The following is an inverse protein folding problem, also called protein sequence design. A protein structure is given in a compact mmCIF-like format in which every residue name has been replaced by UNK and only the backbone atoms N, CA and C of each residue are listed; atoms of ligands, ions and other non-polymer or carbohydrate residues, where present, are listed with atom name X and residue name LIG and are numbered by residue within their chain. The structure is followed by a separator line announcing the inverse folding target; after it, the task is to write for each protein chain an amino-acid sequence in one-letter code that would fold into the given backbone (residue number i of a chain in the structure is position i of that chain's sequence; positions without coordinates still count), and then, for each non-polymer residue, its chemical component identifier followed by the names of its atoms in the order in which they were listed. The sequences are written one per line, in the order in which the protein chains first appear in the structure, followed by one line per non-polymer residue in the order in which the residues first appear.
data_IF_026825120035
#
_entry.id   IF_026825120035
#
_cell.length_a   1.000
_cell.length_b   1.000
_cell.length_c   1.000
_cell.angle_alpha   90.00
_cell.angle_beta   90.00
_cell.angle_gamma   90.00
#
_symmetry.space_group_name_H-M   'P 1'
#
loop_
_entity.id
_entity.type
_entity.pdbx_description
1 polymer ?
#
# COMPACT_ATOMS: atom_id res chain seq x y z
N UNK A 1 -10.70 -27.04 -17.75
CA UNK A 1 -10.77 -25.82 -18.91
C UNK A 1 -9.70 -24.99 -17.82
N UNK A 2 -8.09 -24.39 -18.13
CA UNK A 2 -7.28 -23.60 -17.93
C UNK A 2 -7.83 -22.60 -16.65
N UNK A 3 -7.22 -23.46 -15.23
CA UNK A 3 -6.40 -22.85 -14.05
C UNK A 3 -5.67 -21.18 -14.30
N UNK A 4 -6.66 -20.25 -14.33
CA UNK A 4 -5.87 -19.21 -14.24
C UNK A 4 -6.54 -18.26 -12.83
N UNK A 5 -5.12 -18.89 -12.15
CA UNK A 5 -5.55 -17.93 -10.70
C UNK A 5 -5.64 -16.80 -10.46
N UNK A 6 -6.39 -16.49 -9.30
CA UNK A 6 -6.99 -14.93 -9.76
C UNK A 6 -5.52 -13.90 -9.30
N UNK A 7 -5.44 -12.63 -9.95
CA UNK A 7 -4.13 -12.27 -9.69
C UNK A 7 -4.22 -11.32 -8.80
N UNK A 8 -4.40 -11.65 -7.68
CA UNK A 8 -3.99 -11.39 -6.10
C UNK A 8 -2.32 -11.40 -6.03
N UNK A 9 -1.92 -10.39 -5.77
CA UNK A 9 -0.33 -10.30 -5.60
C UNK A 9 -0.48 -10.86 -3.94
N UNK A 10 -1.72 -10.67 -3.20
CA UNK A 10 -1.65 -11.35 -1.43
C UNK A 10 -3.17 -11.25 -1.41
N UNK A 11 -3.54 -12.23 -1.28
CA UNK A 11 -4.91 -12.89 -0.65
C UNK A 11 -4.86 -13.47 0.30
N UNK A 12 -5.44 -12.91 1.51
CA UNK A 12 -5.39 -14.06 3.00
C UNK A 12 -6.82 -13.55 3.71
N UNK A 13 -7.18 -14.39 5.00
CA UNK A 13 -8.15 -14.24 5.49
C UNK A 13 -7.22 -14.14 7.19
N UNK A 14 -7.69 -12.90 7.35
CA UNK A 14 -7.05 -12.51 8.63
C UNK A 14 -7.91 -12.89 9.92
N UNK A 15 -7.23 -13.81 11.06
CA UNK A 15 -7.88 -14.11 12.20
C UNK A 15 -7.92 -13.32 13.23
N UNK A 16 -8.31 -13.30 14.13
CA UNK A 16 -8.38 -12.12 15.38
C UNK A 16 -6.97 -12.11 16.05
N UNK A 17 -5.96 -12.76 15.69
CA UNK A 17 -4.79 -12.78 16.55
C UNK A 17 -3.87 -12.29 15.32
N UNK A 18 -4.41 -11.95 14.45
CA UNK A 18 -3.53 -10.85 12.97
C UNK A 18 -2.46 -11.99 12.34
N UNK A 19 -3.41 -13.19 12.52
CA UNK A 19 -2.39 -14.57 11.67
C UNK A 19 -3.44 -14.63 10.57
N UNK A 20 -2.64 -14.64 9.40
CA UNK A 20 -3.03 -14.48 7.88
C UNK A 20 -2.73 -16.27 7.67
N UNK A 21 -3.82 -16.53 6.92
CA UNK A 21 -3.80 -17.97 6.32
C UNK A 21 -4.45 -17.21 4.61
N UNK A 22 -3.62 -17.83 3.51
CA UNK A 22 -3.55 -17.13 2.33
C UNK A 22 -4.61 -17.93 1.60
N UNK A 23 -5.27 -17.04 0.78
CA UNK A 23 -6.46 -17.88 -0.10
C UNK A 23 -6.33 -17.72 -1.63
N UNK A 24 -6.66 -18.84 -2.50
CA UNK A 24 -6.75 -18.92 -3.87
C UNK A 24 -8.04 -18.18 -4.33
N UNK A 25 -8.44 -18.09 -5.63
CA UNK A 25 -9.58 -17.68 -6.31
C UNK A 25 -10.77 -18.16 -5.78
N UNK A 26 -10.92 -19.42 -5.66
CA UNK A 26 -12.37 -19.75 -5.29
C UNK A 26 -12.82 -19.87 -3.99
N UNK A 27 -11.46 -19.83 -2.71
CA UNK A 27 -11.48 -19.73 -1.68
C UNK A 27 -11.72 -18.34 -1.59
N UNK A 28 -11.37 -17.22 -2.17
CA UNK A 28 -11.62 -15.96 -1.97
C UNK A 28 -13.21 -15.59 -2.35
N UNK A 29 -13.72 -16.30 -3.49
CA UNK A 29 -15.25 -16.28 -3.40
C UNK A 29 -15.82 -16.78 -2.96
N UNK A 30 -15.62 -17.94 -2.10
CA UNK A 30 -16.54 -18.19 -1.11
C UNK A 30 -16.54 -18.00 0.32
N UNK A 31 -15.48 -16.74 0.42
CA UNK A 31 -15.39 -16.25 1.86
C UNK A 31 -16.61 -15.62 2.65
N UNK A 32 -16.71 -16.06 4.19
CA UNK A 32 -17.85 -14.89 4.39
C UNK A 32 -17.15 -14.46 5.81
N UNK A 33 -17.68 -13.35 6.48
CA UNK A 33 -17.45 -12.89 7.31
C UNK A 33 -17.09 -13.66 8.81
N UNK A 34 -17.60 -14.59 8.93
CA UNK A 34 -17.33 -15.62 10.40
C UNK A 34 -16.22 -16.34 10.30
N UNK A 35 -14.97 -16.15 8.91
CA UNK A 35 -14.25 -16.50 8.45
C UNK A 35 -12.72 -16.02 8.99
N UNK A 36 -13.40 -14.39 9.53
CA UNK A 36 -12.42 -13.56 9.65
C UNK A 36 -12.46 -12.65 8.78
N UNK A 37 -11.09 -10.94 9.09
CA UNK A 37 -11.42 -10.53 7.69
C UNK A 37 -10.66 -11.05 6.81
N UNK A 38 -10.96 -10.08 5.63
CA UNK A 38 -10.56 -10.65 4.26
C UNK A 38 -9.50 -9.55 3.85
N UNK A 39 -8.57 -9.88 3.17
CA UNK A 39 -7.21 -9.03 2.40
C UNK A 39 -7.35 -9.35 1.32
N UNK A 40 -7.31 -8.68 0.31
CA UNK A 40 -7.10 -8.82 -1.15
C UNK A 40 -6.26 -7.62 -1.85
N UNK A 41 -4.91 -7.82 -2.37
CA UNK A 41 -3.67 -7.09 -2.67
C UNK A 41 -4.09 -7.20 -4.28
N UNK A 42 -4.12 -6.12 -5.21
CA UNK A 42 -3.89 -6.05 -6.55
C UNK A 42 -3.17 -5.20 -6.92
N UNK A 43 -2.39 -5.92 -8.41
CA UNK A 43 -2.35 -5.02 -9.69
C UNK A 43 -2.97 -4.04 -10.23
N UNK A 44 -3.46 -2.87 -10.29
CA UNK A 44 -4.24 -1.78 -10.81
C UNK A 44 -3.78 -2.12 -12.46
N UNK A 45 -2.73 -2.13 -12.98
CA UNK A 45 -2.28 -2.42 -14.03
C UNK A 45 -2.73 -3.82 -14.98
N UNK A 46 -2.99 -4.76 -14.27
CA UNK A 46 -3.22 -6.06 -14.60
C UNK A 46 -4.91 -6.11 -14.55
N UNK A 47 -5.02 -6.23 -16.09
CA UNK A 47 -6.12 -6.50 -16.73
C UNK A 47 -7.01 -7.54 -15.98
N UNK A 48 -6.76 -8.80 -15.05
CA UNK A 48 -7.17 -9.84 -14.87
C UNK A 48 -8.10 -8.93 -13.54
N UNK A 49 -6.93 -8.02 -13.14
CA UNK A 49 -6.97 -7.76 -11.57
C UNK A 49 -8.61 -6.86 -12.03
N UNK A 50 -8.62 -5.74 -12.82
CA UNK A 50 -9.70 -4.70 -13.41
C UNK A 50 -10.98 -5.48 -13.63
N UNK A 51 -10.98 -6.48 -14.26
CA UNK A 51 -12.11 -7.34 -14.43
C UNK A 51 -12.49 -8.42 -13.20
N UNK A 52 -12.07 -8.33 -12.05
CA UNK A 52 -12.02 -9.08 -11.14
C UNK A 52 -12.55 -8.26 -9.95
N UNK A 53 -12.18 -6.85 -10.21
CA UNK A 53 -12.86 -5.63 -9.62
C UNK A 53 -14.12 -5.32 -10.17
N UNK A 54 -14.28 -5.34 -11.40
CA UNK A 54 -15.50 -4.59 -11.86
C UNK A 54 -16.69 -6.00 -11.81
N UNK A 55 -16.13 -7.62 -11.52
CA UNK A 55 -17.49 -8.20 -11.98
C UNK A 55 -17.96 -9.47 -10.92
N UNK A 56 -16.45 -9.39 -9.86
CA UNK A 56 -16.06 -9.94 -8.80
C UNK A 56 -16.44 -9.92 -7.07
N UNK A 57 -15.88 -8.42 -7.07
CA UNK A 57 -15.58 -8.01 -5.80
C UNK A 57 -16.40 -7.68 -5.10
N UNK A 58 -17.83 -7.33 -5.68
CA UNK A 58 -19.18 -6.85 -5.28
C UNK A 58 -18.88 -5.23 -4.38
N UNK A 59 -18.56 -4.33 -5.43
CA UNK A 59 -18.31 -3.12 -4.58
C UNK A 59 -18.84 -2.03 -5.19
N UNK A 60 -18.93 -0.97 -4.65
CA UNK A 60 -19.55 0.55 -5.52
C UNK A 60 -18.62 0.76 -6.79
N UNK A 61 -19.39 1.26 -7.72
CA UNK A 61 -18.27 1.56 -8.90
C UNK A 61 -17.84 3.23 -8.57
N UNK A 62 -17.94 4.10 -7.73
CA UNK A 62 -16.51 4.55 -6.99
C UNK A 62 -15.59 4.11 -6.45
N UNK A 63 -15.50 2.77 -5.76
CA UNK A 63 -14.20 2.37 -5.44
C UNK A 63 -14.04 1.18 -6.16
N UNK A 64 -14.99 0.87 -7.47
CA UNK A 64 -13.55 -0.08 -8.61
C UNK A 64 -12.48 1.23 -9.46
N UNK A 65 -13.61 2.46 -9.64
CA UNK A 65 -12.94 3.41 -10.24
C UNK A 65 -11.34 4.03 -9.94
N UNK A 66 -11.88 4.28 -8.35
CA UNK A 66 -10.50 4.51 -7.62
C UNK A 66 -9.47 3.39 -7.55
N UNK A 67 -9.94 2.27 -7.18
CA UNK A 67 -8.73 1.20 -7.04
C UNK A 67 -8.36 1.04 -8.39
N UNK A 68 -8.92 1.23 -9.54
CA UNK A 68 -8.36 1.18 -10.66
C UNK A 68 -7.45 2.62 -11.27
N UNK A 69 -7.77 3.81 -10.49
CA UNK A 69 -7.35 4.98 -11.22
C UNK A 69 -6.17 4.89 -11.39
N UNK A 70 -5.22 5.97 -12.28
CA UNK A 70 -4.24 5.88 -12.31
C UNK A 70 -3.08 6.44 -11.49
N UNK A 71 -2.90 7.76 -11.28
CA UNK A 71 -2.43 8.51 -10.35
C UNK A 71 -2.61 9.35 -10.14
N UNK A 72 -3.52 9.83 -8.78
CA UNK A 72 -4.04 10.67 -8.11
C UNK A 72 -3.27 11.08 -6.70
N UNK A 73 -4.16 12.32 -6.16
CA UNK A 73 -3.37 12.58 -5.14
C UNK A 73 -3.89 12.34 -4.02
N UNK A 74 -3.16 12.15 -2.70
CA UNK A 74 -4.14 11.77 -1.09
C UNK A 74 -5.27 12.07 -1.00
N UNK A 75 -6.22 11.39 -0.88
CA UNK A 75 -7.55 11.77 -0.59
C UNK A 75 -8.02 10.12 0.35
N UNK A 76 -9.24 10.96 0.83
CA UNK A 76 -10.14 9.56 1.58
C UNK A 76 -12.04 10.69 1.23
N UNK A 77 -12.71 9.52 1.13
CA UNK A 77 -13.93 9.49 0.97
C UNK A 77 -14.64 8.28 1.75
N UNK A 78 -15.27 8.72 2.84
CA UNK A 78 -16.32 8.09 3.25
C UNK A 78 -17.56 7.93 3.18
N UNK A 79 -18.19 6.96 3.19
CA UNK A 79 -19.57 6.59 2.68
C UNK A 79 -20.53 5.63 3.99
N UNK A 80 -21.48 5.07 3.61
CA UNK A 80 -22.30 4.14 4.88
C UNK A 80 -21.82 3.12 4.41
N UNK A 81 -21.35 2.57 2.81
CA UNK A 81 -20.73 1.47 2.70
C UNK A 81 -19.29 0.84 3.29
N UNK A 82 -18.46 1.74 3.29
CA UNK A 82 -17.12 1.81 4.07
C UNK A 82 -16.47 3.30 3.49
N UNK A 83 -15.22 2.82 3.91
CA UNK A 83 -13.84 3.66 3.56
C UNK A 83 -13.37 3.73 2.53
N UNK A 84 -13.43 4.80 1.45
CA UNK A 84 -12.26 5.07 0.20
C UNK A 84 -11.35 5.83 0.42
N UNK A 85 -9.58 5.27 0.29
CA UNK A 85 -8.39 6.24 0.65
C UNK A 85 -7.74 5.64 -0.31
N UNK A 86 -6.79 7.00 -0.82
CA UNK A 86 -5.26 7.31 -1.56
C UNK A 86 -4.61 7.40 -0.46
N UNK A 87 -3.45 6.68 -0.31
CA UNK A 87 -2.31 7.17 0.24
C UNK A 87 -1.06 6.88 -0.69
N UNK A 88 0.18 7.46 -0.12
CA UNK A 88 1.15 7.69 -0.68
C UNK A 88 2.60 7.43 0.49
N UNK A 89 3.46 6.24 0.01
CA UNK A 89 4.33 6.32 0.60
C UNK A 89 5.88 6.95 -0.19
N UNK A 90 7.12 6.86 0.83
CA UNK A 90 8.26 7.46 0.04
C UNK A 90 8.41 5.58 -0.76
N UNK A 91 9.09 6.31 -2.09
CA UNK A 91 9.57 4.78 -3.26
C UNK A 91 10.54 4.24 -2.94
N UNK A 92 10.81 3.53 -1.61
CA UNK A 92 12.00 2.79 -1.20
C UNK A 92 12.35 1.51 -2.41
N UNK A 93 12.24 1.50 -3.97
CA UNK A 93 12.65 0.61 -4.39
C UNK A 93 13.92 0.29 -5.23
N UNK A 94 14.09 -0.57 -5.62
CA UNK A 94 15.65 -0.66 -5.93
C UNK A 94 15.80 0.49 -7.03
N UNK A 95 17.06 1.64 -6.93
CA UNK A 95 16.86 2.21 -8.23
C UNK A 95 15.84 3.53 -8.85
N UNK A 96 14.90 3.33 -7.27
CA UNK A 96 14.29 4.51 -7.84
C UNK A 96 14.03 6.04 -7.11
N UNK A 97 13.70 6.74 -7.33
CA UNK A 97 13.60 8.24 -7.14
C UNK A 97 12.73 7.83 -5.62
N UNK A 98 13.17 8.15 -4.51
CA UNK A 98 12.38 8.64 -3.32
C UNK A 98 11.68 9.61 -3.21
N UNK A 99 11.55 10.90 -3.99
CA UNK A 99 11.00 11.92 -4.12
C UNK A 99 9.54 11.29 -5.15
N UNK A 100 9.56 10.56 -5.92
CA UNK A 100 8.65 10.34 -6.94
C UNK A 100 7.47 8.74 -6.39
N UNK A 101 7.04 9.18 -4.87
CA UNK A 101 6.18 8.63 -3.95
C UNK A 101 5.36 7.93 -4.79
N UNK A 102 4.56 6.54 -4.25
CA UNK A 102 4.34 5.43 -4.79
C UNK A 102 2.87 5.47 -4.00
N UNK A 103 1.97 5.68 -5.19
CA UNK A 103 0.35 5.66 -4.32
C UNK A 103 -0.29 4.39 -3.78
N UNK A 104 -0.62 3.90 -3.21
CA UNK A 104 -1.87 2.85 -2.40
C UNK A 104 -3.26 3.49 -2.54
N UNK A 105 -4.43 2.20 -3.45
CA UNK A 105 -5.68 2.63 -2.88
C UNK A 105 -6.32 1.74 -1.95
N UNK A 106 -6.96 1.97 -1.33
CA UNK A 106 -7.80 0.95 -0.62
C UNK A 106 -8.92 1.15 -0.62
N UNK A 107 -10.27 0.42 -0.47
CA UNK A 107 -10.92 0.27 -0.25
C UNK A 107 -11.39 -0.69 1.48
N UNK A 108 -12.00 -0.18 2.36
CA UNK A 108 -12.35 -0.73 3.62
C UNK A 108 -14.32 -0.59 3.37
N UNK A 109 -14.44 -2.16 4.40
CA UNK A 109 -15.66 -1.74 4.88
C UNK A 109 -15.52 -3.03 6.62
N UNK A 110 -17.07 -3.12 6.78
CA UNK A 110 -16.59 -3.97 8.27
C UNK A 110 -15.89 -5.34 8.37
N UNK A 111 -15.69 -5.76 7.03
CA UNK A 111 -15.20 -6.63 6.95
C UNK A 111 -13.89 -7.46 6.09
N UNK A 112 -13.70 -6.53 4.77
CA UNK A 112 -12.99 -6.86 4.19
C UNK A 112 -11.88 -5.64 3.96
N UNK A 113 -10.64 -5.64 3.88
CA UNK A 113 -9.85 -4.86 3.19
C UNK A 113 -9.58 -4.98 1.30
N UNK A 114 -9.68 -4.39 0.70
CA UNK A 114 -9.35 -4.46 -0.90
C UNK A 114 -8.09 -3.18 -1.50
N UNK A 115 -7.47 -3.91 -1.72
CA UNK A 115 -6.05 -2.68 -2.15
C UNK A 115 -5.31 -2.79 -3.64
N UNK A 116 -5.13 -1.68 -3.70
CA UNK A 116 -4.48 -2.12 -4.92
C UNK A 116 -2.90 -0.89 -5.71
N UNK A 117 -2.63 -1.49 -6.15
CA UNK A 117 -0.98 -0.55 -6.38
C UNK A 117 -0.77 -0.66 -7.65
N UNK A 118 -0.02 0.44 -8.41
CA UNK A 118 0.56 0.67 -9.74
C UNK A 118 2.60 0.34 -9.85
N UNK A 119 3.04 0.33 -8.68
CA UNK A 119 4.36 -0.05 -8.15
C UNK A 119 4.31 -0.52 -7.06
N UNK A 120 5.48 -1.12 -6.63
CA UNK A 120 5.31 -1.98 -5.11
C UNK A 120 5.90 -0.81 -4.07
N UNK A 121 5.23 -1.21 -3.41
CA UNK A 121 5.03 -0.64 -2.20
C UNK A 121 5.72 -1.44 -0.80
N UNK A 122 6.44 -0.96 -0.49
CA UNK A 122 7.03 -2.41 0.73
C UNK A 122 6.36 -2.30 2.14
N UNK A 123 5.91 -0.67 2.31
CA UNK A 123 4.23 -0.98 3.72
C UNK A 123 3.49 -2.04 3.51
N UNK A 124 3.22 -2.27 2.29
CA UNK A 124 2.55 -3.43 2.24
C UNK A 124 3.30 -4.97 1.63
N UNK A 125 4.48 -5.19 2.04
CA UNK A 125 5.11 -6.22 1.92
C UNK A 125 5.09 -6.34 3.56
N UNK A 126 5.61 -5.34 4.47
CA UNK A 126 5.79 -5.68 6.00
C UNK A 126 4.35 -6.06 6.49
N UNK A 127 3.26 -5.66 6.10
CA UNK A 127 1.60 -6.28 6.57
C UNK A 127 1.75 -8.03 6.07
N UNK A 128 1.94 -7.66 4.71
CA UNK A 128 1.72 -9.80 4.24
C UNK A 128 3.48 -10.29 5.35
N UNK A 129 4.60 -9.44 6.04
CA UNK A 129 5.24 -10.54 6.22
C UNK A 129 4.94 -10.70 8.01
N UNK A 130 3.98 -9.48 8.43
CA UNK A 130 3.84 -9.74 9.83
C UNK A 130 2.66 -10.30 9.96
N UNK A 131 1.70 -10.81 9.61
CA UNK A 131 0.32 -11.92 9.36
C UNK A 131 0.99 -13.03 9.60
N UNK A 132 2.28 -13.63 8.81
CA UNK A 132 3.02 -15.03 8.90
C UNK A 132 3.60 -15.14 10.59
N UNK A 133 3.75 -13.96 10.55
CA UNK A 133 4.46 -13.86 12.28
C UNK A 133 3.23 -13.63 13.51
N UNK A 134 2.04 -13.70 12.64
CA UNK A 134 1.03 -13.68 13.97
C UNK A 134 1.04 -12.39 14.48
N UNK A 135 1.14 -11.15 13.86
CA UNK A 135 1.58 -9.73 14.24
C UNK A 135 0.76 -9.38 13.60
N UNK A 136 -0.10 -9.47 12.66
CA UNK A 136 -0.92 -8.68 11.76
C UNK A 136 -2.24 -8.14 12.02
N UNK A 137 -2.23 -7.19 11.54
CA UNK A 137 -3.68 -6.66 11.74
C UNK A 137 -4.81 -7.28 12.15
N UNK A 138 -5.85 -7.07 13.18
CA UNK A 138 -6.77 -7.66 13.89
C UNK A 138 -7.95 -7.01 13.36
N UNK A 139 -8.34 -6.18 12.37
CA UNK A 139 -9.44 -5.60 12.36
C UNK A 139 -9.83 -5.25 10.72
N UNK A 140 -10.43 -4.25 9.95
CA UNK A 140 -10.06 -3.59 8.69
C UNK A 140 -9.61 -1.98 8.79
N UNK A 141 -9.90 -1.79 10.28
CA UNK A 141 -9.70 -0.20 10.96
C UNK A 141 -8.22 -0.70 11.33
N UNK A 142 -7.81 -1.45 11.97
CA UNK A 142 -6.54 -2.00 12.47
C UNK A 142 -5.47 -2.01 11.22
N UNK A 143 -5.93 -2.45 10.25
CA UNK A 143 -5.40 -2.55 9.02
C UNK A 143 -4.85 -1.38 8.60
N UNK A 144 -5.78 -0.42 8.33
CA UNK A 144 -5.25 1.34 7.66
C UNK A 144 -4.82 1.95 8.34
N UNK A 145 -4.67 1.36 10.04
CA UNK A 145 -3.53 2.07 11.14
C UNK A 145 -2.39 1.77 10.98
N UNK A 146 -2.13 0.65 10.74
CA UNK A 146 -0.88 -0.02 10.59
C UNK A 146 -0.14 0.07 9.23
N UNK A 147 -0.77 0.57 8.34
CA UNK A 147 -0.64 0.64 6.81
C UNK A 147 0.00 2.70 6.76
N UNK A 148 -1.06 3.34 7.58
CA UNK A 148 -0.65 4.60 7.95
C UNK A 148 0.56 4.40 8.73
N UNK A 149 1.01 3.81 9.90
CA UNK A 149 2.48 3.83 10.19
C UNK A 149 3.65 3.46 9.73
N UNK A 150 3.29 2.56 8.69
CA UNK A 150 4.45 2.02 7.68
C UNK A 150 4.68 2.69 6.96
N UNK A 151 3.75 3.44 6.58
CA UNK A 151 4.18 5.06 5.74
C UNK A 151 4.61 6.28 6.27
N UNK A 152 4.11 6.19 7.35
CA UNK A 152 4.69 7.92 7.91
C UNK A 152 6.39 7.42 8.38
N UNK A 153 6.08 5.94 9.04
CA UNK A 153 7.72 5.94 9.54
C UNK A 153 8.67 6.15 8.33
N UNK A 154 8.16 5.32 7.09
CA UNK A 154 9.26 5.58 6.39
C UNK A 154 9.51 7.25 5.50
N UNK A 155 8.01 7.86 5.97
CA UNK A 155 8.22 9.30 5.18
C UNK A 155 9.97 10.05 6.28
N UNK A 156 9.14 9.56 7.83
CA UNK A 156 9.73 9.94 8.81
C UNK A 156 11.91 9.91 8.42
N UNK A 157 12.22 8.46 8.33
CA UNK A 157 13.34 8.23 7.74
C UNK A 157 14.10 8.78 6.47
N UNK A 158 13.19 9.36 5.76
CA UNK A 158 13.38 10.26 4.41
C UNK A 158 14.02 11.44 4.73
N UNK A 159 12.65 12.19 5.32
CA UNK A 159 13.13 13.30 6.36
C UNK A 159 14.54 13.42 6.80
N UNK A 160 14.87 12.54 7.90
CA UNK A 160 15.80 12.43 8.50
C UNK A 160 17.04 12.73 7.08
N UNK A 161 17.18 11.68 6.42
CA UNK A 161 18.20 11.97 5.22
C UNK A 161 18.15 13.51 4.26
N UNK A 162 17.61 13.59 4.38
CA UNK A 162 17.11 15.18 3.84
C UNK A 162 17.98 15.93 4.76
N UNK A 163 17.90 15.97 6.21
CA UNK A 163 18.43 16.70 7.22
C UNK A 163 20.06 16.60 7.02
N UNK A 164 20.49 15.24 7.03
CA UNK A 164 21.84 14.80 7.27
C UNK A 164 22.33 15.12 5.97
N UNK A 165 21.88 15.35 4.30
CA UNK A 165 22.42 15.97 3.70
C UNK A 165 22.61 17.69 3.69
N UNK A 166 21.67 17.96 4.44
CA UNK A 166 21.33 19.40 4.50
C UNK A 166 23.02 19.62 4.94
N UNK A 167 23.19 19.53 6.53
CA UNK A 167 24.48 19.76 7.45
C UNK A 167 25.39 19.23 6.44
N UNK A 168 25.60 17.94 6.07
CA UNK A 168 26.79 17.81 4.61
C UNK A 168 27.53 18.87 4.24
N UNK A 169 25.75 19.15 3.34
CA UNK A 169 26.08 20.45 2.73
C UNK A 169 26.72 21.37 3.37
N UNK A 170 26.03 22.20 4.37
CA UNK A 170 26.47 23.39 4.81
C UNK A 170 27.91 22.88 5.38
N UNK A 171 28.07 22.23 6.02
CA UNK A 171 29.56 21.73 6.85
C UNK A 171 30.88 21.57 5.22
N UNK A 172 30.57 21.54 4.21
CA UNK A 172 31.52 21.80 2.84
C UNK A 172 31.58 23.55 2.69
N UNK A 173 30.31 24.19 2.83
CA UNK A 173 30.12 25.46 2.48
C UNK A 173 30.95 26.31 3.34
N UNK A 174 30.82 25.83 5.10
CA UNK A 174 31.68 26.36 6.18
C UNK A 174 33.24 26.45 6.62
N UNK A 175 33.18 24.77 5.58
CA UNK A 175 34.65 24.96 5.48
C UNK A 175 35.69 24.91 4.03
N UNK A 176 34.96 25.92 3.42
CA UNK A 176 35.84 26.72 2.39
C UNK A 176 36.00 25.54 1.31
N UNK A 177 35.49 24.83 0.70
CA UNK A 177 36.16 23.61 0.15
C UNK A 177 35.38 24.39 -0.98
N UNK A 178 35.12 25.76 -1.72
CA UNK A 178 34.81 25.97 -2.85
C UNK A 178 35.34 25.53 -3.70
N UNK A 179 35.13 25.19 -4.99
CA UNK A 179 36.25 24.58 -6.19
C UNK A 179 36.73 26.51 -6.74
N UNK A 180 37.44 27.09 -6.35
CA UNK A 180 38.13 28.72 -6.58
C UNK A 180 37.47 29.15 -7.12
N UNK A 181 36.85 30.55 -6.98
CA UNK A 181 36.34 31.65 -7.62
C UNK A 181 37.64 32.29 -7.66
N UNK A 182 38.41 31.89 -8.88
CA UNK A 182 39.82 32.69 -9.28
C UNK A 182 39.01 33.63 -9.40
N UNK A 183 39.00 35.16 -8.49
CA UNK A 183 39.19 36.22 -8.79
C UNK A 183 40.82 36.58 -10.49
N UNK A 184 40.26 37.30 -11.02
CA UNK A 184 41.08 37.75 -12.20
C UNK A 184 41.22 39.31 -11.52
#
# INVERSE_FOLDING_TARGET
MTSQDPPFLRSFVIDKNGRGQKLDAEEVQQWSPEQGMLWVHLDASDRHAGRWLEKEANLPAIAVDTLLAGETRPRSIASDEGLLTILRGVNMNPGADPEDMVSIRVWIDEHRVISSRRRRLLSVDDISESLHAGKGPTSPSNFLITLIERLADRIGGFVESIEDRMDEAEDEISTGKAPGFRQR
#
